data_IF_575280206637
#
_entry.id   IF_575280206637
#
_cell.length_a   1.000
_cell.length_b   1.000
_cell.length_c   1.000
_cell.angle_alpha   90.00
_cell.angle_beta   90.00
_cell.angle_gamma   90.00
#
_symmetry.space_group_name_H-M   'P 1'
#
loop_
_entity.id
_entity.type
_entity.pdbx_description
1 polymer ?
#
# COMPACT_ATOMS: atom_id res chain seq x y z
N UNK A 1 -5.67 18.67 15.67
CA UNK A 1 -6.25 18.34 14.82
C UNK A 1 -5.96 18.06 13.51
N UNK A 2 -4.83 17.50 13.56
CA UNK A 2 -4.32 16.79 12.18
C UNK A 2 -3.69 15.31 12.34
N UNK A 3 -4.40 14.14 13.17
CA UNK A 3 -3.92 12.84 13.38
C UNK A 3 -4.96 12.14 12.57
N UNK A 4 -5.75 12.11 11.48
CA UNK A 4 -6.49 11.16 11.06
C UNK A 4 -6.35 11.25 9.97
N UNK A 5 -5.21 11.54 8.85
CA UNK A 5 -5.52 11.45 7.85
C UNK A 5 -4.29 10.15 7.17
N UNK A 6 -3.30 9.14 7.92
CA UNK A 6 -2.82 8.30 8.12
C UNK A 6 -3.87 7.03 8.14
N UNK A 7 -4.96 6.95 8.49
CA UNK A 7 -6.15 5.90 8.60
C UNK A 7 -6.39 5.93 6.76
N UNK A 8 -5.26 5.46 5.81
CA UNK A 8 -5.22 5.00 5.01
C UNK A 8 -6.39 3.15 4.55
N UNK A 9 -7.23 3.66 4.39
CA UNK A 9 -7.98 2.51 4.72
C UNK A 9 -8.15 1.24 4.02
N UNK A 10 -6.75 0.48 3.57
CA UNK A 10 -6.64 -0.23 2.92
C UNK A 10 -5.43 -1.32 3.32
N UNK A 11 -4.82 -1.11 4.44
CA UNK A 11 -4.19 -2.82 4.42
C UNK A 11 -4.89 -3.38 5.48
N UNK A 12 -5.74 -4.31 5.13
CA UNK A 12 -6.33 -5.69 5.45
C UNK A 12 -5.82 -6.26 5.95
N UNK A 13 -5.73 -5.64 7.41
CA UNK A 13 -5.19 -6.51 7.99
C UNK A 13 -5.78 -7.44 8.96
N UNK A 14 -5.26 -9.02 8.35
CA UNK A 14 -6.22 -10.06 8.50
C UNK A 14 -6.12 -10.19 10.10
N UNK A 15 -7.16 -9.80 10.69
CA UNK A 15 -7.35 -10.21 11.87
C UNK A 15 -8.03 -12.09 12.45
N UNK A 16 -7.59 -12.40 13.23
CA UNK A 16 -8.08 -13.86 13.68
C UNK A 16 -8.76 -14.10 14.89
N UNK A 17 -9.42 -14.50 14.74
CA UNK A 17 -10.38 -15.10 16.12
C UNK A 17 -9.94 -16.23 16.83
N UNK A 18 -9.63 -15.82 18.19
CA UNK A 18 -9.42 -16.54 19.07
C UNK A 18 -9.60 -17.91 19.30
N UNK A 19 -10.71 -17.88 18.52
CA UNK A 19 -11.52 -19.80 18.93
C UNK A 19 -10.89 -20.42 17.61
N UNK A 20 -10.06 -19.68 16.89
CA UNK A 20 -9.11 -20.45 15.41
C UNK A 20 -7.66 -21.20 16.28
N UNK A 21 -7.35 -20.75 17.31
CA UNK A 21 -6.08 -21.01 17.98
C UNK A 21 -6.52 -21.88 18.85
N UNK A 22 -7.52 -22.39 19.55
CA UNK A 22 -8.10 -23.48 20.04
C UNK A 22 -8.18 -24.91 18.73
N UNK A 23 -8.25 -25.99 19.66
CA UNK A 23 -8.74 -27.34 18.70
C UNK A 23 -9.74 -27.50 19.27
N UNK A 24 -10.29 -28.18 17.88
CA UNK A 24 -11.86 -28.54 18.24
C UNK A 24 -12.63 -29.16 18.95
N UNK A 25 -11.72 -29.89 19.77
CA UNK A 25 -11.90 -30.27 21.37
C UNK A 25 -10.97 -30.08 22.43
N UNK A 26 -10.52 -28.45 22.58
CA UNK A 26 -10.29 -27.86 23.37
C UNK A 26 -10.72 -28.34 24.62
N UNK A 27 -9.55 -28.32 25.49
CA UNK A 27 -9.94 -28.42 27.13
C UNK A 27 -10.03 -27.26 27.67
N UNK A 28 -10.41 -26.94 29.11
CA UNK A 28 -10.29 -26.03 29.58
C UNK A 28 -9.23 -25.48 29.91
N UNK A 29 -8.02 -26.25 30.18
CA UNK A 29 -6.51 -25.88 30.87
C UNK A 29 -6.28 -25.27 29.56
N UNK A 30 -6.36 -26.01 28.18
CA UNK A 30 -5.66 -25.62 26.49
C UNK A 30 -6.32 -24.07 26.61
N UNK A 31 -7.58 -23.53 27.39
CA UNK A 31 -8.43 -22.59 26.79
C UNK A 31 -7.57 -21.42 27.73
N UNK A 32 -7.20 -21.70 28.91
CA UNK A 32 -6.34 -20.55 29.55
C UNK A 32 -5.02 -20.76 29.42
N UNK A 33 -4.76 -21.83 29.40
CA UNK A 33 -2.71 -21.92 28.41
C UNK A 33 -3.11 -20.64 27.01
N UNK A 34 -3.76 -21.00 26.71
CA UNK A 34 -3.90 -20.18 25.29
C UNK A 34 -4.35 -18.57 25.28
N UNK A 35 -5.31 -18.35 26.16
CA UNK A 35 -5.48 -17.12 26.54
C UNK A 35 -4.12 -16.61 27.60
N UNK A 36 -3.57 -16.93 28.25
CA UNK A 36 -2.36 -16.74 28.74
C UNK A 36 -1.27 -16.36 28.40
N UNK A 37 -1.05 -16.86 26.98
CA UNK A 37 -0.14 -16.57 26.01
C UNK A 37 -0.74 -15.72 25.51
N UNK A 38 -1.01 -15.31 25.03
CA UNK A 38 -2.36 -14.22 23.90
C UNK A 38 -1.66 -12.77 25.04
N UNK A 39 -2.11 -12.77 26.10
CA UNK A 39 -1.89 -11.65 27.12
C UNK A 39 -0.58 -12.13 27.41
N UNK A 40 0.50 -12.25 27.70
CA UNK A 40 1.39 -12.32 27.49
C UNK A 40 1.78 -11.68 25.98
N UNK A 41 1.92 -12.30 24.88
CA UNK A 41 2.52 -12.00 23.40
C UNK A 41 1.20 -10.26 23.49
N UNK A 42 0.77 -9.97 24.27
CA UNK A 42 0.09 -8.41 24.21
C UNK A 42 0.71 -7.08 25.18
N UNK A 43 1.08 -7.90 26.18
CA UNK A 43 1.88 -7.23 27.26
C UNK A 43 3.32 -7.15 26.52
N UNK A 44 3.61 -7.95 25.47
CA UNK A 44 5.23 -7.57 24.70
C UNK A 44 4.81 -6.58 23.39
N UNK A 45 3.54 -6.10 23.33
CA UNK A 45 3.34 -5.40 22.34
C UNK A 45 3.45 -6.04 21.10
N UNK A 46 3.55 -7.17 21.05
CA UNK A 46 3.61 -7.79 19.74
C UNK A 46 2.51 -8.19 18.86
N UNK A 47 1.17 -8.32 19.67
CA UNK A 47 -0.12 -8.51 19.29
C UNK A 47 -1.18 -7.27 19.93
N UNK A 48 -2.19 -7.24 18.93
CA UNK A 48 -3.12 -6.30 19.37
C UNK A 48 -4.57 -7.44 19.16
N UNK A 49 -5.43 -6.98 20.55
CA UNK A 49 -6.75 -7.87 20.48
C UNK A 49 -7.78 -7.02 21.70
N UNK A 50 -8.68 -7.27 20.16
CA UNK A 50 -10.37 -6.51 19.78
C UNK A 50 -11.27 -7.51 20.93
N UNK A 51 -12.15 -6.69 21.57
CA UNK A 51 -13.49 -7.72 22.34
C UNK A 51 -14.30 -6.38 22.86
N UNK A 52 -15.60 -6.29 21.93
CA UNK A 52 -16.50 -4.99 22.45
C UNK A 52 -17.27 -5.47 23.73
N UNK A 53 -17.19 -6.47 24.11
CA UNK A 53 -18.15 -6.84 25.53
C UNK A 53 -17.53 -8.02 26.22
N UNK A 54 -17.53 -7.76 27.55
CA UNK A 54 -17.42 -8.96 28.50
C UNK A 54 -17.39 -10.82 28.03
N UNK A 55 -16.91 -11.52 27.76
CA UNK A 55 -17.17 -12.76 26.85
C UNK A 55 -17.62 -13.12 25.68
N UNK A 56 -17.64 -11.70 25.06
CA UNK A 56 -17.88 -11.40 23.66
C UNK A 56 -16.60 -11.85 22.75
N UNK A 57 -16.59 -12.30 21.41
CA UNK A 57 -15.78 -12.73 20.41
C UNK A 57 -14.39 -11.67 20.79
N UNK A 58 -13.28 -12.37 20.51
CA UNK A 58 -11.56 -12.36 20.68
C UNK A 58 -11.14 -11.98 19.47
N UNK A 59 -11.09 -10.74 18.74
CA UNK A 59 -9.69 -10.89 17.93
C UNK A 59 -8.47 -10.84 18.00
N UNK A 60 -8.05 -10.75 17.25
CA UNK A 60 -6.55 -10.80 17.32
C UNK A 60 -5.80 -10.26 16.24
N UNK A 61 -5.05 -9.00 16.49
CA UNK A 61 -4.22 -8.66 15.29
C UNK A 61 -2.88 -8.74 15.28
N UNK A 62 -2.14 -8.41 14.15
CA UNK A 62 -0.71 -8.24 14.24
C UNK A 62 -0.62 -6.91 14.25
N UNK A 63 0.60 -6.35 15.37
CA UNK A 63 1.36 -5.46 15.54
C UNK A 63 2.22 -4.99 14.32
N UNK A 64 2.35 -3.50 13.43
CA UNK A 64 3.06 -3.00 12.50
C UNK A 64 4.19 -3.09 13.81
N UNK A 65 5.27 -3.59 13.57
CA UNK A 65 7.15 -2.77 13.54
C UNK A 65 6.85 -2.50 12.53
N UNK A 66 6.89 -1.18 12.10
CA UNK A 66 7.31 0.20 10.66
C UNK A 66 8.59 -1.10 10.60
N UNK A 67 8.67 -1.40 9.18
CA UNK A 67 10.08 -1.73 8.98
C UNK A 67 10.86 -0.49 9.16
N UNK A 68 12.22 -0.75 9.97
CA UNK A 68 12.90 0.45 9.17
C UNK A 68 14.02 0.17 8.39
N UNK A 69 13.33 0.67 7.26
CA UNK A 69 13.83 1.15 5.84
C UNK A 69 14.92 1.81 6.24
N UNK A 70 16.02 1.64 6.49
CA UNK A 70 17.58 2.27 6.67
C UNK A 70 17.99 2.51 5.36
N UNK A 71 17.36 3.53 4.86
CA UNK A 71 17.75 4.17 3.71
C UNK A 71 19.18 3.98 3.36
N UNK A 72 19.80 2.85 2.91
CA UNK A 72 21.27 2.43 2.43
C UNK A 72 21.40 1.56 1.38
N UNK A 73 21.78 2.51 0.33
CA UNK A 73 22.88 2.01 -0.76
C UNK A 73 21.45 0.80 -1.61
N UNK A 74 21.33 1.34 -3.16
CA UNK A 74 22.12 1.06 -4.25
C UNK A 74 21.22 2.30 -5.18
N UNK A 75 21.77 3.95 -5.58
CA UNK A 75 21.88 4.14 -7.07
C UNK A 75 23.08 3.22 -7.79
N UNK A 76 22.34 2.36 -8.35
CA UNK A 76 23.14 2.32 -9.48
C UNK A 76 22.90 2.87 -10.91
N UNK A 77 23.33 4.13 -10.83
CA UNK A 77 23.24 4.80 -12.01
C UNK A 77 23.80 3.64 -13.07
N UNK A 78 23.26 2.67 -13.47
CA UNK A 78 24.05 1.88 -14.51
C UNK A 78 23.22 2.47 -15.70
N UNK A 79 24.26 3.10 -16.37
CA UNK A 79 23.99 3.75 -17.98
C UNK A 79 23.60 2.53 -18.96
N UNK A 80 22.67 2.49 -19.40
CA UNK A 80 22.44 1.64 -20.71
C UNK A 80 23.06 2.21 -21.98
N UNK A 81 23.78 1.53 -22.72
CA UNK A 81 24.71 2.46 -23.30
C UNK A 81 23.86 2.10 -25.02
N UNK A 82 24.59 2.50 -26.06
CA UNK A 82 24.13 1.96 -27.52
C UNK A 82 23.14 2.28 -27.89
N UNK A 83 22.79 3.56 -28.93
CA UNK A 83 22.65 4.12 -30.05
C UNK A 83 22.64 5.39 -30.86
N UNK A 84 23.39 5.91 -31.92
CA UNK A 84 24.14 5.41 -32.46
C UNK A 84 24.60 6.75 -33.47
N UNK A 85 26.18 6.95 -33.66
CA UNK A 85 26.51 8.07 -34.74
C UNK A 85 25.43 7.76 -35.90
N UNK A 86 24.83 9.26 -36.42
CA UNK A 86 24.77 9.41 -37.68
C UNK A 86 24.57 10.96 -37.87
N UNK A 87 25.21 11.20 -38.45
CA UNK A 87 25.82 12.88 -39.21
C UNK A 87 25.03 14.13 -39.75
N UNK A 88 25.67 15.03 -39.52
CA UNK A 88 24.94 16.51 -39.51
C UNK A 88 25.09 16.91 -41.14
N UNK A 89 24.25 16.86 -41.84
CA UNK A 89 24.56 17.43 -43.09
C UNK A 89 23.21 17.62 -44.11
N UNK A 90 23.08 18.74 -44.50
CA UNK A 90 22.42 19.91 -45.41
C UNK A 90 20.92 19.28 -46.07
N UNK A 91 20.94 20.55 -46.13
CA UNK A 91 19.41 21.16 -47.51
C UNK A 91 18.37 21.26 -46.61
N UNK A 92 17.53 22.58 -46.70
CA UNK A 92 17.05 23.08 -47.46
C UNK A 92 15.71 22.91 -48.11
N UNK A 93 14.88 23.67 -47.51
CA UNK A 93 13.90 24.27 -48.69
C UNK A 93 12.74 24.99 -47.30
N UNK A 94 12.71 25.73 -47.28
CA UNK A 94 11.05 26.54 -47.32
C UNK A 94 10.48 27.18 -48.53
N UNK A 95 9.45 26.75 -48.51
CA UNK A 95 8.40 27.97 -48.61
C UNK A 95 7.33 28.13 -48.22
N UNK A 96 6.80 29.14 -47.51
CA UNK A 96 5.74 29.85 -47.10
C UNK A 96 5.13 29.84 -48.78
N UNK A 97 3.83 30.60 -48.91
CA UNK A 97 2.63 30.84 -47.13
C UNK A 97 1.19 30.30 -48.58
N UNK A 98 0.04 30.29 -47.16
CA UNK A 98 -0.88 30.54 -48.01
C UNK A 98 -2.57 30.39 -47.04
N UNK A 99 -2.77 31.68 -46.38
CA UNK A 99 -4.33 32.18 -46.03
C UNK A 99 -4.90 30.99 -46.34
N UNK A 100 -6.72 30.78 -45.60
CA UNK A 100 -7.15 31.71 -44.24
C UNK A 100 -8.66 30.93 -44.05
N UNK A 101 -9.07 31.48 -43.39
CA UNK A 101 -10.65 31.34 -43.52
C UNK A 101 -11.05 29.87 -42.57
N UNK A 102 -11.07 29.85 -41.23
CA UNK A 102 -12.52 29.99 -40.34
C UNK A 102 -13.50 30.16 -41.12
N UNK A 103 -14.54 28.91 -40.73
CA UNK A 103 -15.98 29.26 -40.86
C UNK A 103 -16.92 28.30 -40.81
N UNK A 104 -17.50 27.89 -38.95
CA UNK A 104 -18.28 26.94 -39.06
C UNK A 104 -19.98 27.76 -39.77
N UNK A 105 -20.44 26.55 -39.72
CA UNK A 105 -21.29 26.71 -40.90
C UNK A 105 -22.80 27.66 -40.28
N UNK A 106 -23.56 28.47 -41.45
CA UNK A 106 -24.60 28.42 -42.10
C UNK A 106 -26.08 28.16 -41.24
N UNK A 107 -26.69 29.35 -41.04
CA UNK A 107 -28.20 29.40 -41.57
C UNK A 107 -29.36 29.57 -40.38
N UNK A 108 -29.96 30.63 -41.47
CA UNK A 108 -31.17 30.91 -40.64
C UNK A 108 -31.53 31.93 -39.15
N UNK A 109 -32.20 32.87 -39.26
CA UNK A 109 -33.23 32.87 -39.24
C UNK A 109 -34.05 34.33 -39.65
#
# INVERSE_FOLDING_TARGET
YLRNVLDAPNSTRRSVSFETLLSRSATRLEVIVTFLAVLELVKLRELEVIQDHTFGEIHLLPVQSLPDTATGAADESGLPGAAGDEDPSSATAEPEPGAAEDHSPSKAE
#
